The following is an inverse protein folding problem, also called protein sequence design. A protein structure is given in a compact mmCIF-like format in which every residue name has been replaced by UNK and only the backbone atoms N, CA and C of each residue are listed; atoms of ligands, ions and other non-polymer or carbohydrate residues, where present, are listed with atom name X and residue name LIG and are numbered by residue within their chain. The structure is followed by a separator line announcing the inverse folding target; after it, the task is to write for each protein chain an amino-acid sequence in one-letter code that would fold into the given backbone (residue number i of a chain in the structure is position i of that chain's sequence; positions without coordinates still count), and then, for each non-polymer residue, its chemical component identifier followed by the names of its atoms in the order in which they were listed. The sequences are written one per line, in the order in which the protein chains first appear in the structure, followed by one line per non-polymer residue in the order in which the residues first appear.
data_IF_945060938043
#
_entry.id   IF_945060938043
#
_cell.length_a   1.000
_cell.length_b   1.000
_cell.length_c   1.000
_cell.angle_alpha   90.00
_cell.angle_beta   90.00
_cell.angle_gamma   90.00
#
_symmetry.space_group_name_H-M   'P 1'
#
loop_
_entity.id
_entity.type
_entity.pdbx_description
1 polymer ?
#
# COMPACT_ATOMS: atom_id res chain seq x y z
N UNK A 1 -40.27 -17.73 13.43
CA UNK A 1 -38.69 -17.77 13.61
C UNK A 1 -38.25 -17.07 12.25
N UNK A 2 -37.57 -15.84 12.60
CA UNK A 2 -37.34 -14.73 11.23
C UNK A 2 -35.98 -14.87 11.21
N UNK A 3 -35.64 -15.53 10.38
CA UNK A 3 -33.97 -15.75 9.64
C UNK A 3 -33.49 -14.62 9.64
N UNK A 4 -32.70 -13.61 10.78
CA UNK A 4 -32.15 -12.55 10.57
C UNK A 4 -30.83 -12.71 9.21
N UNK A 5 -31.27 -12.34 8.12
CA UNK A 5 -30.18 -12.83 6.50
C UNK A 5 -29.26 -11.76 7.23
N UNK A 6 -27.95 -11.59 7.77
CA UNK A 6 -26.85 -11.27 7.86
C UNK A 6 -26.10 -10.67 6.86
N UNK A 7 -26.68 -9.58 6.69
CA UNK A 7 -25.93 -9.10 4.86
C UNK A 7 -24.39 -8.76 5.08
N UNK A 8 -23.05 -9.68 4.39
CA UNK A 8 -22.23 -8.62 4.84
C UNK A 8 -21.97 -7.66 4.18
N UNK A 9 -21.20 -6.31 5.36
CA UNK A 9 -21.10 -5.45 4.62
C UNK A 9 -20.43 -4.87 3.38
N UNK A 10 -19.62 -5.88 3.33
CA UNK A 10 -19.01 -5.76 1.47
C UNK A 10 -20.05 -6.19 0.44
N UNK A 11 -20.75 -6.98 0.86
CA UNK A 11 -22.17 -7.75 -0.02
C UNK A 11 -22.92 -5.96 -0.30
N UNK A 12 -23.16 -5.24 0.69
CA UNK A 12 -24.22 -3.96 0.69
C UNK A 12 -23.13 -3.09 -0.03
N UNK A 13 -22.27 -3.02 0.72
CA UNK A 13 -20.84 -2.30 -0.55
C UNK A 13 -21.43 -1.88 -1.56
N UNK A 14 -20.87 -3.49 -2.23
CA UNK A 14 -20.85 -3.27 -4.07
C UNK A 14 -22.16 -3.29 -4.12
N UNK A 15 -23.43 -4.03 -3.83
CA UNK A 15 -24.56 -3.84 -3.90
C UNK A 15 -25.07 -2.49 -4.33
N UNK A 16 -24.72 -0.96 -3.18
CA UNK A 16 -24.80 -0.10 -3.35
C UNK A 16 -23.69 1.10 -4.40
N UNK A 17 -23.01 0.31 -4.94
CA UNK A 17 -22.19 1.01 -5.63
C UNK A 17 -22.32 0.01 -7.60
N UNK A 18 -23.69 -1.13 -7.12
CA UNK A 18 -24.06 -1.72 -8.69
C UNK A 18 -25.04 -0.68 -8.91
N UNK A 19 -26.04 -0.56 -7.92
CA UNK A 19 -27.31 0.77 -7.73
C UNK A 19 -26.86 2.22 -8.24
N UNK A 20 -25.83 2.29 -8.47
CA UNK A 20 -25.20 3.79 -8.96
C UNK A 20 -25.73 4.47 -7.38
N UNK A 21 -26.02 4.10 -6.23
CA UNK A 21 -26.62 4.73 -4.92
C UNK A 21 -24.55 5.25 -4.41
N UNK A 22 -23.63 5.05 -4.88
CA UNK A 22 -22.11 5.11 -4.47
C UNK A 22 -21.91 5.32 -5.89
N UNK A 23 -20.52 6.12 -5.81
CA UNK A 23 -19.62 6.42 -7.13
C UNK A 23 -18.60 5.22 -6.92
N UNK A 24 -18.27 4.96 -8.50
CA UNK A 24 -17.41 3.82 -8.17
C UNK A 24 -15.75 4.04 -7.78
N UNK A 25 -16.05 5.21 -7.56
CA UNK A 25 -14.27 6.01 -7.21
C UNK A 25 -14.52 5.48 -5.63
N UNK A 26 -15.27 5.37 -4.95
CA UNK A 26 -15.16 5.02 -3.47
C UNK A 26 -14.91 3.78 -3.39
N UNK A 27 -14.04 3.58 -2.40
CA UNK A 27 -12.88 2.72 -2.13
C UNK A 27 -13.24 2.66 -0.64
N UNK A 28 -13.43 1.15 -0.30
CA UNK A 28 -13.60 0.90 0.78
C UNK A 28 -12.43 0.86 1.78
N UNK A 29 -11.46 1.37 2.55
CA UNK A 29 -10.36 1.35 3.25
C UNK A 29 -10.06 -0.16 3.75
N UNK A 30 -10.97 -0.25 4.24
CA UNK A 30 -10.65 -2.73 4.80
C UNK A 30 -10.78 -3.48 3.57
N UNK A 31 -11.10 -3.21 2.24
CA UNK A 31 -10.62 -3.82 1.47
C UNK A 31 -9.56 -3.84 0.82
N UNK A 32 -8.19 -2.99 1.63
CA UNK A 32 -6.98 -2.83 1.15
C UNK A 32 -6.20 -3.96 1.74
N UNK A 33 -7.22 -4.58 2.95
CA UNK A 33 -6.09 -5.34 3.56
C UNK A 33 -6.71 -6.89 3.22
N UNK A 34 -7.43 -7.10 1.93
CA UNK A 34 -7.50 -7.92 1.56
C UNK A 34 -6.47 -8.19 0.68
N UNK A 35 -6.02 -9.72 0.91
CA UNK A 35 -4.66 -10.73 0.02
C UNK A 35 -3.68 -10.31 1.17
N UNK A 36 -2.81 -10.17 0.96
CA UNK A 36 -1.49 -9.80 1.83
C UNK A 36 -1.59 -8.86 3.10
N UNK A 37 -2.16 -7.95 2.70
CA UNK A 37 -2.50 -6.96 3.87
C UNK A 37 -1.11 -5.84 3.48
N UNK A 38 -1.72 -4.60 3.55
CA UNK A 38 -1.15 -3.32 2.80
C UNK A 38 -0.10 -3.29 3.95
N UNK A 39 0.21 -2.92 5.25
CA UNK A 39 1.29 -3.09 5.66
C UNK A 39 2.77 -4.16 5.35
N UNK A 40 2.40 -5.06 4.97
CA UNK A 40 3.27 -6.37 4.21
C UNK A 40 3.28 -5.59 2.91
N UNK A 41 2.55 -6.13 1.86
CA UNK A 41 3.10 -5.38 0.61
C UNK A 41 3.92 -4.00 0.46
N UNK A 42 3.92 -3.18 1.73
CA UNK A 42 5.02 -1.88 1.79
C UNK A 42 6.40 -2.74 2.20
N UNK A 43 5.74 -3.18 3.06
CA UNK A 43 7.30 -3.79 3.85
C UNK A 43 8.29 -4.89 2.91
N UNK A 44 7.03 -5.73 2.50
CA UNK A 44 7.80 -6.50 0.94
C UNK A 44 8.17 -6.01 -0.52
N UNK A 45 7.89 -4.92 -0.50
CA UNK A 45 8.67 -3.98 -1.63
C UNK A 45 9.76 -3.43 -1.21
N UNK A 46 9.79 -2.52 0.06
CA UNK A 46 11.23 -2.04 0.84
C UNK A 46 12.16 -3.30 0.42
N UNK A 47 11.81 -4.70 0.87
CA UNK A 47 12.89 -5.32 1.21
C UNK A 47 13.41 -6.02 0.13
N UNK A 48 12.48 -6.07 -1.74
CA UNK A 48 13.01 -5.90 -2.59
C UNK A 48 13.69 -5.55 -3.59
N UNK A 49 13.38 -4.01 -2.94
CA UNK A 49 14.05 -3.09 -3.24
C UNK A 49 15.45 -2.69 -3.09
N UNK A 50 16.23 -3.08 -1.24
CA UNK A 50 17.18 -3.56 -0.26
C UNK A 50 17.85 -4.61 -1.14
N UNK A 51 17.41 -5.47 -1.64
CA UNK A 51 17.76 -6.72 -2.14
C UNK A 51 18.59 -6.69 -3.52
N UNK A 52 17.43 -5.84 -4.36
CA UNK A 52 18.11 -5.39 -5.26
C UNK A 52 19.60 -4.63 -5.56
N UNK A 53 19.14 -3.41 -4.69
CA UNK A 53 20.85 -2.71 -4.48
C UNK A 53 21.50 -3.62 -3.65
N UNK A 54 21.33 -3.85 -2.57
CA UNK A 54 22.76 -5.04 -2.10
C UNK A 54 23.36 -5.88 -3.21
N UNK A 55 22.49 -6.53 -4.07
CA UNK A 55 22.71 -7.55 -5.08
C UNK A 55 23.41 -6.76 -6.19
N UNK A 56 23.17 -5.63 -6.45
CA UNK A 56 23.65 -5.54 -8.10
C UNK A 56 24.47 -4.19 -7.89
N UNK A 57 23.95 -2.70 -7.19
CA UNK A 57 24.00 -1.62 -7.18
C UNK A 57 23.06 -1.03 -8.48
N UNK A 58 22.24 -1.66 -8.42
CA UNK A 58 21.25 -0.87 -9.05
C UNK A 58 20.58 0.16 -9.59
N UNK A 59 20.04 0.89 -8.45
CA UNK A 59 19.63 1.91 -8.28
C UNK A 59 20.41 2.99 -8.27
N UNK A 60 21.59 2.70 -7.41
CA UNK A 60 22.95 3.60 -7.06
C UNK A 60 23.68 3.48 -8.11
N UNK A 61 23.57 2.74 -9.43
CA UNK A 61 24.07 2.75 -10.61
C UNK A 61 23.17 3.98 -12.18
N UNK A 62 23.96 4.24 -12.77
CA UNK A 62 23.23 5.11 -13.95
C UNK A 62 22.23 3.90 -14.48
N UNK A 63 22.09 2.95 -14.76
CA UNK A 63 21.33 2.14 -14.82
C UNK A 63 20.16 2.25 -14.17
N UNK A 64 19.79 2.50 -12.95
CA UNK A 64 18.89 2.75 -12.38
C UNK A 64 18.18 4.22 -12.06
N UNK A 65 19.03 5.23 -13.07
CA UNK A 65 18.31 6.76 -13.42
C UNK A 65 16.86 6.93 -13.10
N UNK A 66 16.24 5.83 -14.09
CA UNK A 66 15.15 5.86 -14.37
C UNK A 66 14.09 5.08 -13.52
N UNK A 67 14.18 4.17 -13.06
CA UNK A 67 13.59 3.28 -12.13
C UNK A 67 13.29 3.70 -10.42
N UNK A 68 14.44 4.73 -10.37
CA UNK A 68 14.09 5.49 -9.24
C UNK A 68 13.10 6.37 -8.58
N UNK A 69 12.49 6.68 -9.73
CA UNK A 69 11.21 7.64 -10.07
C UNK A 69 9.96 6.77 -9.74
N UNK A 70 9.97 5.42 -10.75
CA UNK A 70 9.05 4.71 -10.52
C UNK A 70 9.25 3.61 -8.70
N UNK A 71 10.02 3.51 -8.53
CA UNK A 71 10.68 2.22 -7.05
C UNK A 71 9.18 4.01 -6.06
N UNK A 72 9.84 5.29 -6.42
CA UNK A 72 9.54 5.90 -5.67
C UNK A 72 7.97 6.26 -5.21
N UNK A 73 7.39 6.56 -6.76
CA UNK A 73 6.25 7.08 -6.79
C UNK A 73 5.26 5.44 -6.30
N UNK A 74 5.87 4.68 -6.68
CA UNK A 74 5.15 3.43 -5.73
C UNK A 74 5.01 3.08 -4.00
N UNK A 75 6.68 3.45 -3.47
CA UNK A 75 6.68 3.87 -2.17
C UNK A 75 5.85 4.99 -1.80
N UNK A 76 5.80 5.83 -2.24
CA UNK A 76 4.95 7.23 -1.95
C UNK A 76 3.54 7.02 -1.81
N UNK A 77 2.86 6.23 -3.26
CA UNK A 77 1.88 5.57 -2.79
C UNK A 77 0.52 4.86 -1.92
N UNK A 78 2.14 3.62 -1.70
CA UNK A 78 1.97 2.65 -0.72
C UNK A 78 1.97 3.15 0.56
N UNK A 79 2.50 4.10 1.23
CA UNK A 79 2.54 4.95 2.10
C UNK A 79 1.35 5.81 2.39
N UNK A 80 1.23 6.30 1.56
CA UNK A 80 -0.33 6.86 1.46
C UNK A 80 -1.58 6.18 1.44
N UNK A 81 -1.76 5.19 0.95
CA UNK A 81 -2.85 4.11 1.40
C UNK A 81 -2.42 3.68 2.65
N UNK A 82 -1.28 3.56 3.19
CA UNK A 82 -1.49 3.36 4.56
C UNK A 82 -1.55 4.07 5.38
N UNK A 83 -1.64 5.38 5.36
CA UNK A 83 -2.13 6.76 6.27
C UNK A 83 -3.21 6.65 6.15
N UNK A 84 -3.91 6.19 4.72
CA UNK A 84 -5.60 6.49 4.90
C UNK A 84 -6.39 4.88 5.87
N UNK A 85 -5.57 3.94 5.50
CA UNK A 85 -6.23 2.95 6.65
C UNK A 85 -6.05 2.77 7.85
N UNK A 86 -4.65 2.89 8.11
CA UNK A 86 -4.20 3.21 9.59
C UNK A 86 -4.41 4.53 10.49
N UNK A 87 -4.46 5.65 9.73
CA UNK A 87 -4.53 6.64 10.30
C UNK A 87 -3.38 7.12 10.81
N UNK A 88 -2.19 6.83 10.39
CA UNK A 88 -0.92 7.00 10.83
C UNK A 88 0.21 7.11 9.86
N UNK A 89 0.70 8.06 9.66
CA UNK A 89 2.16 7.58 8.47
C UNK A 89 3.18 6.63 8.33
N UNK A 90 3.53 5.79 7.37
CA UNK A 90 3.91 4.76 7.44
C UNK A 90 5.64 5.39 7.43
N UNK A 91 5.78 4.63 9.07
CA UNK A 91 6.87 4.79 9.99
C UNK A 91 7.17 3.48 10.51
N UNK A 92 8.90 3.19 10.70
CA UNK A 92 8.91 2.13 11.66
C UNK A 92 8.29 2.07 12.97
N UNK A 93 8.22 3.23 13.78
CA UNK A 93 7.23 3.69 15.00
C UNK A 93 5.72 3.73 15.18
N UNK A 94 5.57 3.99 14.10
CA UNK A 94 3.99 3.56 13.83
C UNK A 94 3.05 2.65 13.55
N UNK A 95 4.43 1.30 13.13
CA UNK A 95 3.93 0.15 12.25
C UNK A 95 3.29 -1.06 13.59
N UNK A 96 2.29 -1.57 12.80
CA UNK A 96 1.71 -2.53 14.03
C UNK A 96 2.65 -3.75 14.05
N UNK A 97 2.75 -4.31 13.06
CA UNK A 97 3.85 -5.44 13.46
C UNK A 97 5.53 -4.73 13.10
N UNK A 98 6.10 -4.48 11.75
CA UNK A 98 7.36 -4.14 11.26
C UNK A 98 7.11 -3.63 9.82
N UNK A 99 8.01 -2.41 9.93
CA UNK A 99 7.68 -1.74 8.41
C UNK A 99 9.33 -1.48 8.39
N UNK A 100 10.03 -1.65 7.23
CA UNK A 100 11.59 -1.03 6.86
C UNK A 100 11.06 0.43 6.84
N UNK A 101 12.18 0.89 7.16
CA UNK A 101 12.03 2.63 6.56
C UNK A 101 12.32 2.56 4.79
N UNK A 102 11.82 4.12 4.42
CA UNK A 102 12.08 3.70 2.82
C UNK A 102 13.02 3.99 2.33
N UNK A 103 14.18 3.13 1.73
CA UNK A 103 15.39 3.43 1.22
C UNK A 103 15.58 4.53 1.28
N UNK A 104 17.23 5.10 1.39
CA UNK A 104 17.47 6.60 0.65
C UNK A 104 17.67 6.84 -0.38
N UNK A 105 18.36 5.60 -1.21
CA UNK A 105 18.45 5.13 -2.77
C UNK A 105 17.50 5.70 -3.31
N UNK A 106 16.46 5.85 -2.89
CA UNK A 106 15.32 5.78 -3.92
C UNK A 106 14.69 7.67 -3.87
N UNK A 107 15.11 7.98 -2.33
CA UNK A 107 14.70 9.06 -2.29
C UNK A 107 15.25 10.11 -3.07
N UNK A 108 13.83 11.02 -4.13
CA UNK A 108 14.62 12.02 -4.86
C UNK A 108 14.60 13.29 -3.72
N UNK A 109 16.41 13.75 -3.82
CA UNK A 109 16.19 14.83 -3.36
C UNK A 109 15.85 15.92 -4.36
N UNK A 110 14.59 16.56 -4.10
CA UNK A 110 13.83 17.86 -4.21
C UNK A 110 14.17 18.35 -3.42
#
# INVERSE_FOLDING_TARGET
MTKRCFVSKNTFFLFLQKIHALPNTFIDVQTLDVGRGLEKQLDEHRELLEAIEKETGYFSSERGFYSIGHAETLDDYLSYLYQLRFGKKAASDTAFNYLRVKPPFIQSND
#
